data_IF_623088798794
#
_entry.id   IF_623088798794
#
_cell.length_a   1.000
_cell.length_b   1.000
_cell.length_c   1.000
_cell.angle_alpha   90.00
_cell.angle_beta   90.00
_cell.angle_gamma   90.00
#
_symmetry.space_group_name_H-M   'P 1'
#
loop_
_entity.id
_entity.type
_entity.pdbx_description
1 polymer ?
#
# COMPACT_ATOMS: atom_id res chain seq x y z
N UNK A 1 4.76 9.86 4.40
CA UNK A 1 4.21 9.93 3.17
C UNK A 1 5.19 10.29 1.95
N UNK A 2 6.06 9.60 1.86
CA UNK A 2 6.77 10.64 0.51
C UNK A 2 5.91 11.47 -0.39
N UNK A 3 6.45 12.41 -0.81
CA UNK A 3 5.43 13.40 -1.39
C UNK A 3 6.38 13.23 -3.44
N UNK A 4 5.35 12.92 -4.12
CA UNK A 4 5.41 13.25 -5.14
C UNK A 4 6.27 13.78 -5.59
N UNK A 5 7.51 13.88 -6.52
CA UNK A 5 8.03 15.10 -7.37
C UNK A 5 7.04 15.60 -8.19
N UNK A 6 7.61 17.02 -8.28
CA UNK A 6 6.91 17.84 -9.02
C UNK A 6 7.66 18.51 -10.55
N UNK A 7 6.71 17.89 -11.76
CA UNK A 7 7.44 18.25 -12.86
C UNK A 7 7.14 19.72 -13.25
N UNK A 8 8.20 20.45 -13.58
CA UNK A 8 7.87 21.54 -13.58
C UNK A 8 6.95 22.16 -15.00
N UNK A 9 6.18 23.11 -15.14
CA UNK A 9 5.50 23.55 -16.04
C UNK A 9 6.52 23.94 -17.35
N UNK A 10 6.45 23.53 -18.52
CA UNK A 10 7.27 24.06 -19.90
C UNK A 10 6.29 25.50 -19.87
N UNK A 11 7.73 26.78 -20.07
CA UNK A 11 7.61 28.05 -20.97
C UNK A 11 6.56 27.99 -21.89
N UNK A 12 5.92 29.20 -22.37
CA UNK A 12 4.76 29.19 -23.52
C UNK A 12 5.56 28.75 -24.78
N UNK A 13 5.83 28.05 -25.51
CA UNK A 13 5.98 27.29 -27.14
C UNK A 13 5.94 28.65 -27.87
N UNK A 14 7.21 28.59 -28.47
CA UNK A 14 7.13 29.68 -29.54
C UNK A 14 5.93 29.34 -30.88
N UNK A 15 5.78 29.65 -31.72
CA UNK A 15 4.20 29.68 -32.51
C UNK A 15 4.46 30.44 -33.77
N UNK A 16 3.60 30.16 -35.08
CA UNK A 16 4.14 30.50 -35.75
C UNK A 16 3.56 32.02 -36.38
N UNK A 17 2.79 32.70 -35.92
CA UNK A 17 2.59 33.88 -35.51
C UNK A 17 3.13 34.81 -34.58
N UNK A 18 4.18 34.26 -34.11
CA UNK A 18 5.10 35.39 -33.29
C UNK A 18 6.27 35.79 -34.44
N UNK A 19 6.75 37.09 -34.03
CA UNK A 19 7.56 37.69 -34.69
C UNK A 19 8.78 37.06 -34.49
N UNK A 20 10.25 37.77 -35.21
CA UNK A 20 11.23 37.12 -35.00
C UNK A 20 11.97 37.47 -33.43
N UNK A 21 11.27 39.04 -33.19
CA UNK A 21 11.74 39.07 -31.42
C UNK A 21 10.92 38.43 -30.15
N UNK A 22 9.81 37.73 -30.62
CA UNK A 22 9.44 36.94 -29.60
C UNK A 22 9.65 35.66 -30.16
N UNK A 23 9.74 35.07 -30.98
CA UNK A 23 9.85 33.61 -31.20
C UNK A 23 10.97 32.96 -30.78
N UNK A 24 12.61 33.82 -30.76
CA UNK A 24 13.66 33.20 -30.44
C UNK A 24 13.77 32.61 -29.23
N UNK A 25 13.26 34.17 -28.25
CA UNK A 25 13.24 33.99 -26.63
C UNK A 25 12.73 33.07 -26.20
N UNK A 26 11.11 33.01 -26.58
CA UNK A 26 10.55 31.54 -26.20
C UNK A 26 10.62 30.24 -26.63
N UNK A 27 11.48 30.26 -28.13
CA UNK A 27 12.05 28.65 -28.45
C UNK A 27 13.56 28.57 -26.70
N UNK A 28 14.29 29.60 -26.92
CA UNK A 28 15.11 29.15 -25.71
C UNK A 28 14.99 28.86 -24.54
N UNK A 29 13.94 29.48 -24.18
CA UNK A 29 12.79 29.74 -22.87
C UNK A 29 12.61 28.10 -22.87
N UNK A 30 12.00 27.68 -23.64
CA UNK A 30 11.47 26.62 -23.94
C UNK A 30 12.67 24.50 -23.83
N UNK A 31 13.66 25.65 -24.43
CA UNK A 31 14.49 24.49 -24.76
C UNK A 31 15.11 24.15 -23.55
N UNK A 32 15.51 25.10 -22.85
CA UNK A 32 16.27 25.33 -21.45
C UNK A 32 15.69 24.67 -20.63
N UNK A 33 13.87 24.84 -20.28
CA UNK A 33 13.01 24.10 -19.60
C UNK A 33 12.94 22.54 -19.86
N UNK A 34 13.36 22.08 -21.21
CA UNK A 34 13.00 20.87 -21.59
C UNK A 34 13.92 19.64 -20.62
N UNK A 35 15.06 19.63 -20.19
CA UNK A 35 16.35 19.03 -19.79
C UNK A 35 15.88 18.85 -18.08
N UNK A 36 15.41 19.86 -17.25
CA UNK A 36 15.16 19.88 -15.62
C UNK A 36 13.22 19.65 -15.94
N UNK A 37 12.57 19.74 -16.97
CA UNK A 37 11.18 19.05 -17.13
C UNK A 37 11.59 17.16 -17.05
N UNK A 38 12.54 17.05 -17.82
CA UNK A 38 12.61 15.33 -18.47
C UNK A 38 13.25 14.97 -17.22
N UNK A 39 14.44 15.36 -16.47
CA UNK A 39 14.94 15.08 -15.52
C UNK A 39 14.00 14.79 -13.99
N UNK A 40 12.62 15.82 -13.79
CA UNK A 40 11.33 15.58 -12.97
C UNK A 40 10.56 14.36 -13.68
N UNK A 41 10.50 14.54 -14.73
CA UNK A 41 9.73 13.25 -15.43
C UNK A 41 10.25 11.92 -14.72
N UNK A 42 11.80 11.51 -15.42
CA UNK A 42 12.23 10.38 -14.90
C UNK A 42 12.17 10.06 -13.08
N UNK A 43 12.20 11.20 -12.41
CA UNK A 43 12.35 10.86 -11.47
C UNK A 43 11.30 10.31 -10.98
N UNK A 44 9.77 11.02 -10.62
CA UNK A 44 8.23 10.73 -11.14
C UNK A 44 8.35 9.40 -11.64
N UNK A 45 8.83 8.90 -12.34
CA UNK A 45 8.69 7.53 -13.50
C UNK A 45 9.23 6.36 -12.03
N UNK A 46 10.46 6.86 -11.46
CA UNK A 46 11.17 5.83 -10.61
C UNK A 46 10.19 5.78 -9.56
N UNK A 47 9.98 7.20 -8.62
CA UNK A 47 8.90 7.20 -7.28
C UNK A 47 7.47 6.34 -7.45
N UNK A 48 6.68 6.35 -8.47
CA UNK A 48 5.52 5.30 -9.22
C UNK A 48 6.13 4.12 -8.81
N UNK A 49 7.35 3.54 -9.49
CA UNK A 49 7.60 2.13 -9.61
C UNK A 49 7.98 1.74 -8.33
N UNK A 50 8.80 2.59 -6.97
CA UNK A 50 9.02 2.35 -5.78
C UNK A 50 7.75 2.34 -5.06
N UNK A 51 7.03 3.47 -4.88
CA UNK A 51 5.62 3.20 -4.21
C UNK A 51 4.31 1.95 -4.40
N UNK A 52 4.55 1.51 -6.13
CA UNK A 52 4.18 0.41 -6.54
C UNK A 52 4.56 -1.18 -5.72
N UNK A 53 5.91 -0.86 -5.98
CA UNK A 53 6.57 -2.42 -4.51
C UNK A 53 6.58 -2.19 -3.60
N UNK A 54 6.33 -0.95 -2.64
CA UNK A 54 6.05 -0.91 -1.80
C UNK A 54 4.54 -0.88 -0.94
N UNK A 55 3.67 -0.93 -2.13
CA UNK A 55 2.08 -1.26 -1.90
C UNK A 55 2.04 -2.75 -1.87
N UNK A 56 2.91 -3.41 -2.95
CA UNK A 56 2.61 -4.68 -3.43
C UNK A 56 3.14 -5.69 -2.02
N UNK A 57 4.09 -5.52 -1.85
CA UNK A 57 5.22 -6.13 -0.23
C UNK A 57 4.04 -6.03 0.53
N UNK A 58 3.64 -4.91 1.14
CA UNK A 58 2.79 -4.53 2.13
C UNK A 58 1.09 -5.22 2.10
N UNK A 59 0.80 -5.39 0.77
CA UNK A 59 -0.59 -6.14 0.54
C UNK A 59 -0.27 -8.05 0.95
N UNK A 60 0.71 -8.01 0.29
CA UNK A 60 1.83 -9.99 0.60
C UNK A 60 1.79 -10.46 1.93
N UNK A 61 2.22 -9.10 2.68
CA UNK A 61 2.49 -9.31 4.19
C UNK A 61 1.49 -9.40 5.10
N UNK A 62 0.77 -8.33 4.74
CA UNK A 62 -1.17 -7.87 5.12
C UNK A 62 -1.48 -9.59 5.06
N UNK A 63 -1.41 -10.20 4.04
CA UNK A 63 -2.51 -11.39 3.75
C UNK A 63 -1.53 -12.70 4.30
N UNK A 64 -0.13 -12.70 4.51
CA UNK A 64 0.50 -13.37 5.59
C UNK A 64 -0.18 -13.35 7.30
N UNK A 65 0.13 -11.82 7.44
CA UNK A 65 -0.37 -11.99 8.82
C UNK A 65 -2.07 -12.39 9.11
N UNK A 66 -2.57 -12.11 7.96
CA UNK A 66 -4.28 -12.62 7.82
C UNK A 66 -4.46 -14.12 8.24
N UNK A 67 -3.43 -15.07 7.28
CA UNK A 67 -3.50 -16.39 6.84
C UNK A 67 -2.86 -17.00 8.74
N UNK A 68 -1.98 -16.42 8.97
CA UNK A 68 -0.92 -16.62 10.47
C UNK A 68 -2.23 -16.72 11.64
N UNK A 69 -2.85 -15.58 11.18
CA UNK A 69 -3.77 -15.07 12.75
C UNK A 69 -5.03 -16.12 12.23
N UNK A 70 -5.35 -16.42 11.32
CA UNK A 70 -6.41 -17.95 11.15
C UNK A 70 -5.96 -18.96 11.54
N UNK A 71 -4.93 -19.54 11.17
CA UNK A 71 -4.79 -20.60 11.70
C UNK A 71 -4.62 -21.09 13.24
N UNK A 72 -4.05 -19.37 14.01
CA UNK A 72 -4.13 -19.33 15.08
C UNK A 72 -5.22 -19.79 16.01
N UNK A 73 -6.30 -19.01 15.08
CA UNK A 73 -7.33 -19.09 15.29
C UNK A 73 -8.39 -20.50 15.78
N UNK A 74 -8.20 -20.91 14.51
CA UNK A 74 -8.46 -22.38 14.19
C UNK A 74 -8.17 -23.14 15.31
N UNK A 75 -6.30 -23.56 15.79
CA UNK A 75 -6.04 -23.91 16.58
C UNK A 75 -6.24 -23.93 18.14
N UNK A 76 -6.99 -22.55 18.16
CA UNK A 76 -7.32 -22.59 19.83
C UNK A 76 -8.79 -22.90 19.82
N UNK A 77 -9.09 -22.65 18.33
CA UNK A 77 -10.81 -23.30 18.58
C UNK A 77 -11.17 -24.74 18.82
N UNK A 78 -9.74 -25.51 18.01
CA UNK A 78 -9.89 -26.57 17.83
C UNK A 78 -9.13 -27.41 19.84
N UNK A 79 -8.57 -26.61 20.16
CA UNK A 79 -8.26 -26.77 21.35
C UNK A 79 -9.20 -27.17 22.11
N UNK A 80 -9.51 -25.82 22.45
CA UNK A 80 -11.14 -25.48 23.41
C UNK A 80 -11.96 -26.43 23.02
N UNK A 81 -12.28 -26.78 21.86
CA UNK A 81 -13.28 -27.38 21.89
C UNK A 81 -12.88 -29.02 22.48
N UNK A 82 -11.93 -29.34 22.33
CA UNK A 82 -11.08 -31.03 22.60
C UNK A 82 -11.28 -30.75 24.26
N UNK A 83 -11.04 -29.82 24.65
CA UNK A 83 -11.20 -29.58 26.63
C UNK A 83 -12.32 -29.78 26.65
N UNK A 84 -13.75 -28.91 26.36
CA UNK A 84 -14.57 -28.54 26.15
C UNK A 84 -15.27 -30.30 26.33
N UNK A 85 -14.84 -31.41 25.02
CA UNK A 85 -14.97 -32.86 25.22
C UNK A 85 -14.83 -34.02 26.13
N UNK A 86 -13.57 -33.28 26.82
CA UNK A 86 -12.59 -33.72 28.06
C UNK A 86 -13.45 -33.62 29.32
N UNK A 87 -14.38 -32.84 29.32
CA UNK A 87 -14.88 -32.26 30.85
C UNK A 87 -16.03 -32.62 30.65
N UNK A 88 -16.98 -33.30 29.23
CA UNK A 88 -18.13 -33.52 28.89
C UNK A 88 -17.93 -34.88 29.51
N UNK A 89 -17.27 -35.63 29.11
CA UNK A 89 -16.42 -37.26 29.24
C UNK A 89 -15.74 -37.38 31.13
N UNK A 90 -16.12 -36.20 31.55
CA UNK A 90 -15.13 -36.28 32.86
C UNK A 90 -16.42 -35.66 33.79
N UNK A 91 -17.97 -35.73 33.83
CA UNK A 91 -18.49 -35.00 34.66
C UNK A 91 -18.73 -33.97 34.83
N UNK A 92 -17.96 -33.15 34.75
CA UNK A 92 -17.67 -31.79 35.76
C UNK A 92 -18.76 -30.55 34.96
N UNK A 93 -19.53 -30.11 35.70
CA UNK A 93 -20.13 -29.15 34.81
C UNK A 93 -19.81 -27.76 35.27
N UNK A 94 -19.09 -27.34 34.46
CA UNK A 94 -18.45 -26.17 34.58
C UNK A 94 -18.03 -25.60 33.38
N UNK A 95 -18.50 -25.05 32.75
CA UNK A 95 -18.39 -24.87 31.26
C UNK A 95 -17.69 -23.40 30.89
N UNK A 96 -16.34 -23.22 31.70
CA UNK A 96 -15.18 -22.35 31.10
C UNK A 96 -14.81 -22.17 29.59
N UNK A 97 -14.89 -23.84 29.27
CA UNK A 97 -14.43 -24.10 27.65
C UNK A 97 -15.36 -23.12 26.86
N UNK A 98 -16.22 -23.74 26.78
CA UNK A 98 -17.30 -23.02 25.67
C UNK A 98 -17.54 -21.66 26.06
N UNK A 99 -17.50 -20.69 27.03
CA UNK A 99 -17.18 -19.42 27.32
C UNK A 99 -15.77 -18.52 26.16
N UNK A 100 -15.03 -19.78 27.09
CA UNK A 100 -13.51 -19.11 26.42
C UNK A 100 -13.63 -19.18 25.15
N UNK A 101 -14.06 -20.46 23.98
CA UNK A 101 -14.06 -20.20 22.63
C UNK A 101 -14.97 -19.26 22.12
N UNK A 102 -16.38 -19.32 22.55
CA UNK A 102 -16.88 -17.84 22.34
C UNK A 102 -16.22 -16.76 22.48
N UNK A 103 -16.09 -16.13 23.49
CA UNK A 103 -14.86 -14.93 23.87
C UNK A 103 -13.65 -14.92 22.84
N UNK A 104 -13.29 -16.29 22.33
CA UNK A 104 -12.13 -15.59 21.13
C UNK A 104 -12.75 -16.29 19.96
N UNK A 105 -13.87 -16.48 19.49
CA UNK A 105 -14.95 -16.52 18.22
C UNK A 105 -15.15 -15.09 17.91
N UNK A 106 -15.47 -14.00 19.04
CA UNK A 106 -15.91 -12.55 18.89
C UNK A 106 -14.67 -11.73 18.91
N UNK A 107 -13.21 -11.98 19.34
CA UNK A 107 -11.80 -11.01 19.56
C UNK A 107 -11.55 -10.78 18.14
#
# INVERSE_FOLDING_TARGET
>A
MAIPPVIPNLPPAPTRSDGAADFTPKADAMIAALQPTITAMNTSVAFINDTAVDASEAIEASATAVAAKNDALASAVNAAASAAAAEGAGGVSGNLATVYAAVLAFS
#
